data_IF_262453108634
#
_entry.id   IF_262453108634
#
_cell.length_a   1.000
_cell.length_b   1.000
_cell.length_c   1.000
_cell.angle_alpha   90.00
_cell.angle_beta   90.00
_cell.angle_gamma   90.00
#
_symmetry.space_group_name_H-M   'P 1'
#
loop_
_entity.id
_entity.type
_entity.pdbx_description
1 polymer ?
#
# COMPACT_ATOMS: atom_id res chain seq x y z
N UNK A 1 -26.10 11.91 -8.44
CA UNK A 1 -24.70 12.52 -8.95
C UNK A 1 -24.05 11.44 -9.45
N UNK A 2 -23.43 11.47 -10.75
CA UNK A 2 -22.33 10.87 -11.27
C UNK A 2 -21.33 11.76 -11.06
N UNK A 3 -20.12 10.91 -10.11
CA UNK A 3 -19.02 11.27 -9.28
C UNK A 3 -18.46 12.16 -10.85
N UNK A 4 -17.59 12.96 -11.14
CA UNK A 4 -16.97 13.32 -12.54
C UNK A 4 -16.31 12.79 -12.68
N UNK A 5 -15.78 11.94 -12.01
CA UNK A 5 -14.45 10.47 -12.85
C UNK A 5 -15.58 8.94 -12.63
N UNK A 6 -15.84 8.12 -13.11
CA UNK A 6 -16.44 6.60 -12.68
C UNK A 6 -15.17 5.90 -12.21
N UNK A 7 -15.20 5.44 -11.29
CA UNK A 7 -14.25 4.54 -10.61
C UNK A 7 -13.81 3.44 -11.59
N UNK A 8 -15.00 3.14 -12.35
CA UNK A 8 -14.78 1.66 -13.43
C UNK A 8 -14.17 2.06 -14.73
N UNK A 9 -13.97 3.39 -14.62
CA UNK A 9 -13.86 4.13 -16.51
C UNK A 9 -12.13 4.21 -16.67
N UNK A 10 -11.13 4.59 -15.45
CA UNK A 10 -9.76 4.81 -15.62
C UNK A 10 -9.45 3.39 -14.53
N UNK A 11 -7.91 3.13 -15.26
CA UNK A 11 -7.08 2.68 -13.87
C UNK A 11 -6.98 3.53 -12.61
N UNK A 12 -6.52 3.35 -11.37
CA UNK A 12 -6.52 4.01 -10.80
C UNK A 12 -5.52 4.93 -10.40
N UNK A 13 -4.47 4.97 -11.09
CA UNK A 13 -2.98 5.83 -11.43
C UNK A 13 -3.50 7.03 -12.43
N UNK A 14 -3.98 6.39 -13.31
CA UNK A 14 -4.60 7.66 -14.00
C UNK A 14 -6.14 8.46 -13.61
N UNK A 15 -6.33 7.82 -13.07
CA UNK A 15 -7.35 8.59 -12.20
C UNK A 15 -6.75 9.46 -10.88
N UNK A 16 -5.92 9.31 -10.71
CA UNK A 16 -5.49 9.88 -9.53
C UNK A 16 -4.74 11.81 -10.43
N UNK A 17 -4.18 11.28 -11.30
CA UNK A 17 -3.44 12.25 -12.12
C UNK A 17 -4.28 13.03 -12.60
N UNK A 18 -5.70 12.77 -13.44
CA UNK A 18 -6.64 13.43 -13.50
C UNK A 18 -7.03 14.76 -12.51
N UNK A 19 -7.64 13.98 -11.09
CA UNK A 19 -7.35 14.23 -9.89
C UNK A 19 -6.34 15.26 -9.92
N UNK A 20 -5.28 15.13 -10.13
CA UNK A 20 -3.98 15.91 -9.69
C UNK A 20 -4.49 16.77 -10.57
N UNK A 21 -4.38 17.23 -11.93
CA UNK A 21 -4.35 18.01 -13.07
C UNK A 21 -5.44 19.15 -12.71
N UNK A 22 -6.21 18.35 -12.44
CA UNK A 22 -7.67 19.29 -12.45
C UNK A 22 -7.87 20.48 -11.16
N UNK A 23 -7.04 19.38 -9.60
CA UNK A 23 -6.66 20.58 -8.45
C UNK A 23 -6.09 21.55 -8.88
N UNK A 24 -4.32 21.27 -9.79
CA UNK A 24 -3.93 22.00 -10.06
C UNK A 24 -4.04 23.27 -11.32
N UNK A 25 -5.65 23.19 -12.18
CA UNK A 25 -5.70 23.82 -12.82
C UNK A 25 -6.92 24.93 -12.07
N UNK A 26 -7.38 24.39 -11.09
CA UNK A 26 -8.00 24.79 -10.37
C UNK A 26 -7.16 26.18 -9.42
N UNK A 27 -6.90 25.42 -8.63
CA UNK A 27 -5.84 26.60 -7.93
C UNK A 27 -5.00 27.89 -8.54
N UNK A 28 -4.70 27.21 -9.93
CA UNK A 28 -3.95 28.10 -10.50
C UNK A 28 -4.53 28.96 -10.94
N UNK A 29 -5.97 29.33 -11.56
CA UNK A 29 -6.97 30.14 -11.85
C UNK A 29 -7.71 30.90 -10.81
N UNK A 30 -7.56 30.48 -9.41
CA UNK A 30 -8.40 30.90 -7.97
C UNK A 30 -6.89 31.76 -7.76
N UNK A 31 -6.10 31.64 -7.99
CA UNK A 31 -4.86 32.14 -7.19
C UNK A 31 -4.68 33.14 -8.42
N UNK A 32 -4.45 33.54 -9.20
CA UNK A 32 -4.85 34.30 -10.76
C UNK A 32 -5.42 35.35 -10.00
N UNK A 33 -6.91 35.27 -9.22
CA UNK A 33 -7.82 36.23 -9.37
C UNK A 33 -7.70 36.58 -8.23
N UNK A 34 -6.90 36.18 -7.23
CA UNK A 34 -6.73 37.21 -5.71
C UNK A 34 -5.74 38.15 -5.80
N UNK A 35 -6.90 39.44 -6.04
CA UNK A 35 -6.65 40.84 -6.39
C UNK A 35 -7.27 41.95 -5.97
N UNK A 36 -8.48 41.94 -6.00
CA UNK A 36 -9.45 43.36 -6.11
C UNK A 36 -10.45 43.48 -4.60
N UNK A 37 -10.56 42.19 -3.92
CA UNK A 37 -11.48 42.27 -3.00
C UNK A 37 -11.15 42.39 -1.90
N UNK A 38 -11.57 43.43 -0.62
CA UNK A 38 -11.28 43.36 0.79
C UNK A 38 -11.25 41.81 1.53
N UNK A 39 -10.85 41.77 2.62
CA UNK A 39 -11.13 40.59 3.17
C UNK A 39 -12.23 40.36 4.17
N UNK A 40 -13.10 41.50 4.14
CA UNK A 40 -14.55 41.29 4.87
C UNK A 40 -15.84 40.89 3.75
N UNK A 41 -15.18 41.24 2.27
CA UNK A 41 -16.39 40.79 1.53
C UNK A 41 -16.70 39.35 1.49
N UNK A 42 -17.96 39.46 1.36
CA UNK A 42 -18.80 37.86 0.91
C UNK A 42 -17.99 37.32 -0.40
N UNK A 43 -17.34 36.02 -0.40
CA UNK A 43 -17.16 35.41 -1.41
C UNK A 43 -18.09 36.10 -2.72
N UNK A 44 -17.69 35.90 -4.00
CA UNK A 44 -18.21 35.67 -5.54
C UNK A 44 -18.54 34.88 -5.37
N UNK A 45 -19.57 33.73 -6.48
CA UNK A 45 -19.93 32.96 -6.84
C UNK A 45 -18.80 31.94 -7.63
N UNK A 46 -18.10 32.77 -7.89
CA UNK A 46 -16.95 32.40 -8.64
C UNK A 46 -15.63 31.71 -7.51
N UNK A 47 -15.53 33.14 -6.58
CA UNK A 47 -14.59 32.52 -5.46
C UNK A 47 -15.60 31.57 -4.65
N UNK A 48 -16.78 30.91 -4.50
CA UNK A 48 -17.11 30.05 -3.56
C UNK A 48 -17.00 28.42 -4.68
N UNK A 49 -16.77 28.68 -6.17
CA UNK A 49 -17.04 27.80 -6.82
C UNK A 49 -15.58 27.03 -7.22
N UNK A 50 -14.77 28.05 -7.42
CA UNK A 50 -13.23 27.54 -6.78
C UNK A 50 -13.27 26.99 -5.57
N UNK A 51 -13.52 27.59 -4.87
CA UNK A 51 -13.44 26.43 -3.66
C UNK A 51 -13.91 25.20 -3.23
N UNK A 52 -14.74 24.96 -3.78
CA UNK A 52 -15.88 23.65 -3.85
C UNK A 52 -15.24 23.13 -4.86
N UNK A 53 -14.86 23.09 -5.86
CA UNK A 53 -14.02 22.55 -6.88
C UNK A 53 -12.68 22.04 -6.18
N UNK A 54 -12.04 23.55 -5.63
CA UNK A 54 -10.73 22.74 -5.22
C UNK A 54 -10.80 21.38 -3.85
N UNK A 55 -12.12 21.54 -3.13
CA UNK A 55 -12.36 20.97 -2.30
C UNK A 55 -12.24 19.33 -2.68
N UNK A 56 -13.38 19.42 -3.75
CA UNK A 56 -14.06 18.13 -4.59
C UNK A 56 -12.65 16.96 -5.24
N UNK A 57 -11.44 17.84 -6.14
CA UNK A 57 -10.79 17.62 -6.52
C UNK A 57 -9.70 17.17 -5.49
N UNK A 58 -9.27 17.84 -4.20
CA UNK A 58 -8.28 17.43 -3.23
C UNK A 58 -9.06 16.20 -2.62
N UNK A 59 -10.31 16.07 -2.29
CA UNK A 59 -10.89 14.51 -1.91
C UNK A 59 -10.66 13.61 -2.42
N UNK A 60 -10.98 14.27 -3.92
CA UNK A 60 -10.45 12.98 -5.24
C UNK A 60 -9.20 12.38 -5.13
N UNK A 61 -8.06 13.44 -5.54
CA UNK A 61 -7.18 13.20 -4.90
C UNK A 61 -6.45 12.28 -4.66
N UNK A 62 -6.92 12.74 -2.68
CA UNK A 62 -6.21 11.79 -1.76
C UNK A 62 -6.52 10.83 -1.30
N UNK A 63 -8.72 10.11 -2.02
CA UNK A 63 -8.58 9.11 -2.19
C UNK A 63 -8.33 8.14 -3.27
N UNK A 64 -7.52 8.39 -4.35
CA UNK A 64 -6.81 7.44 -5.44
C UNK A 64 -5.53 7.58 -4.79
N UNK A 65 -4.91 8.84 -4.12
CA UNK A 65 -3.89 7.90 -3.52
C UNK A 65 -3.62 7.09 -2.41
N UNK A 66 -4.76 6.70 -1.79
CA UNK A 66 -5.11 6.03 -0.57
C UNK A 66 -4.88 4.66 -1.14
N UNK A 67 -6.25 4.48 -2.40
CA UNK A 67 -6.42 3.16 -3.15
C UNK A 67 -5.19 2.62 -3.38
N UNK A 68 -4.34 3.43 -4.52
CA UNK A 68 -2.99 2.98 -4.77
C UNK A 68 -1.96 2.65 -3.62
N UNK A 69 -1.88 3.31 -2.74
CA UNK A 69 -1.33 2.84 -1.45
C UNK A 69 -1.64 1.47 -1.16
N UNK A 70 -3.07 1.38 -0.74
CA UNK A 70 -2.83 0.29 -0.72
C UNK A 70 -3.23 -1.34 -1.20
N UNK A 71 -3.79 -0.89 -2.61
CA UNK A 71 -3.06 -1.57 -3.77
C UNK A 71 -1.57 -2.07 -3.89
N UNK A 72 -0.60 -1.10 -3.67
CA UNK A 72 0.47 -1.62 -3.92
C UNK A 72 1.43 -2.21 -2.61
N UNK A 73 0.63 -2.00 -1.28
CA UNK A 73 0.80 -3.16 0.02
C UNK A 73 0.47 -4.24 -0.46
N UNK A 74 -0.91 -4.52 -0.89
CA UNK A 74 -1.71 -5.71 -1.10
C UNK A 74 -0.70 -6.56 -2.45
N UNK A 75 -0.06 -6.10 -3.23
CA UNK A 75 0.39 -6.43 -4.65
C UNK A 75 1.51 -7.08 -4.08
N UNK A 76 2.43 -6.21 -3.02
CA UNK A 76 3.58 -6.46 -2.19
C UNK A 76 3.51 -7.69 -1.48
N UNK A 77 2.70 -7.93 -0.72
CA UNK A 77 2.11 -9.14 0.06
C UNK A 77 1.82 -10.35 -0.09
N UNK A 78 1.34 -10.19 -1.81
CA UNK A 78 1.36 -11.22 -2.30
C UNK A 78 2.21 -11.94 -3.04
N UNK A 79 3.11 -10.91 -3.51
CA UNK A 79 4.15 -11.13 -4.52
C UNK A 79 5.44 -11.90 -3.41
N UNK A 80 5.49 -11.26 -2.25
CA UNK A 80 6.38 -11.64 -1.34
C UNK A 80 5.72 -12.83 -0.30
N UNK A 81 4.59 -13.09 -0.02
CA UNK A 81 4.25 -14.22 0.60
C UNK A 81 4.52 -15.91 0.72
N UNK A 82 5.37 -16.00 -0.40
CA UNK A 82 5.76 -17.86 -0.71
C UNK A 82 7.17 -17.40 0.28
N UNK A 83 8.09 -16.43 0.09
CA UNK A 83 9.37 -15.96 0.04
C UNK A 83 9.44 -15.67 1.84
N UNK A 84 8.22 -14.88 2.79
CA UNK A 84 7.80 -14.85 3.66
C UNK A 84 7.27 -16.01 4.20
N UNK A 85 6.88 -16.83 3.48
CA UNK A 85 6.33 -18.40 4.53
C UNK A 85 7.61 -19.38 4.19
N UNK A 86 8.89 -18.93 3.30
CA UNK A 86 9.57 -19.47 3.56
C UNK A 86 10.59 -19.34 4.56
N UNK A 87 10.61 -18.03 4.76
CA UNK A 87 11.88 -17.39 6.25
C UNK A 87 11.16 -17.80 6.85
N UNK A 88 9.50 -17.79 7.47
CA UNK A 88 8.97 -18.23 8.86
C UNK A 88 9.33 -19.40 8.98
N UNK A 89 9.54 -20.39 7.88
CA UNK A 89 9.65 -22.12 8.36
C UNK A 89 11.60 -21.82 8.40
N UNK A 90 12.17 -21.29 8.03
CA UNK A 90 13.48 -21.31 8.24
C UNK A 90 13.84 -20.65 9.92
N UNK A 91 13.21 -19.90 10.31
CA UNK A 91 13.41 -19.24 11.83
C UNK A 91 12.72 -20.58 12.53
N UNK A 92 11.40 -20.99 12.49
CA UNK A 92 11.28 -21.96 13.66
C UNK A 92 12.08 -22.73 13.15
N UNK A 93 12.70 -23.73 12.18
CA UNK A 93 13.38 -24.65 12.77
C UNK A 93 14.80 -24.08 13.25
N UNK A 94 15.15 -22.94 13.15
CA UNK A 94 16.72 -22.86 13.24
C UNK A 94 16.22 -22.07 15.32
N UNK A 95 14.92 -21.80 15.63
CA UNK A 95 14.65 -21.73 17.14
C UNK A 95 14.69 -23.20 17.68
N UNK A 96 14.05 -23.86 16.84
CA UNK A 96 13.93 -25.46 17.09
C UNK A 96 14.99 -26.16 17.44
N UNK A 97 15.85 -26.10 16.16
CA UNK A 97 17.57 -26.38 16.58
C UNK A 97 18.93 -26.01 17.62
N UNK A 98 18.22 -24.81 17.66
CA UNK A 98 19.01 -24.05 19.12
C UNK A 98 18.61 -24.55 20.61
N UNK A 99 17.21 -24.78 20.71
CA UNK A 99 16.30 -25.79 21.76
C UNK A 99 16.84 -27.17 21.89
N UNK A 100 17.03 -28.00 20.75
CA UNK A 100 17.52 -29.05 20.12
C UNK A 100 19.24 -29.17 20.98
N UNK A 101 19.81 -28.09 20.48
CA UNK A 101 21.51 -28.00 20.73
C UNK A 101 21.70 -28.06 22.01
N UNK A 102 20.64 -27.19 22.96
CA UNK A 102 20.71 -26.80 24.64
C UNK A 102 20.29 -28.07 25.40
N UNK A 103 19.48 -28.69 24.51
CA UNK A 103 19.17 -30.03 25.31
C UNK A 103 19.74 -31.40 25.62
N UNK A 104 20.62 -31.27 23.99
CA UNK A 104 21.83 -32.66 23.91
C UNK A 104 22.92 -31.82 25.02
N UNK A 105 23.56 -30.47 25.19
CA UNK A 105 24.47 -29.91 25.65
C UNK A 105 24.58 -30.26 27.24
N UNK A 106 23.16 -30.42 27.64
CA UNK A 106 22.75 -30.55 29.38
C UNK A 106 22.68 -31.90 29.43
N UNK A 107 22.71 -32.67 28.25
CA UNK A 107 23.00 -34.16 28.24
C UNK A 107 21.57 -35.05 28.09
N UNK A 108 20.40 -34.21 27.74
CA UNK A 108 18.85 -34.72 27.80
C UNK A 108 18.58 -35.13 26.24
N UNK A 109 17.55 -36.13 26.19
CA UNK A 109 17.09 -36.61 24.70
C UNK A 109 17.10 -35.22 23.71
N UNK A 110 17.46 -35.57 22.83
CA UNK A 110 17.18 -34.89 21.67
C UNK A 110 15.52 -34.80 21.18
N UNK A 111 14.80 -33.91 21.51
CA UNK A 111 12.94 -33.80 21.18
C UNK A 111 13.07 -34.42 19.40
N UNK A 112 11.76 -34.69 19.35
CA UNK A 112 11.62 -34.81 17.55
C UNK A 112 11.85 -34.02 16.52
N UNK A 113 12.17 -33.75 15.15
CA UNK A 113 12.65 -32.73 14.62
C UNK A 113 10.61 -32.05 14.40
N UNK A 114 10.29 -30.84 14.63
CA UNK A 114 9.25 -29.97 14.51
C UNK A 114 9.14 -30.14 12.66
N UNK A 115 7.82 -29.88 12.42
CA UNK A 115 7.27 -29.80 10.67
C UNK A 115 7.86 -28.75 10.19
N UNK A 116 8.75 -27.74 10.71
CA UNK A 116 9.63 -27.06 10.07
C UNK A 116 11.02 -27.37 9.73
N UNK A 117 11.72 -27.79 10.70
CA UNK A 117 12.88 -29.00 10.49
C UNK A 117 12.73 -29.57 9.29
N UNK A 118 11.70 -30.47 9.29
CA UNK A 118 11.56 -31.36 8.02
C UNK A 118 10.91 -30.63 7.02
N UNK A 119 10.10 -29.95 6.73
CA UNK A 119 10.31 -28.96 5.70
C UNK A 119 11.20 -28.52 5.10
N UNK A 120 12.27 -28.14 6.16
CA UNK A 120 13.44 -26.98 5.53
C UNK A 120 14.48 -28.34 4.99
N UNK A 121 14.88 -30.03 5.65
CA UNK A 121 15.07 -31.04 5.10
C UNK A 121 14.42 -31.45 3.77
N UNK A 122 13.39 -31.46 2.92
CA UNK A 122 13.36 -31.81 1.88
C UNK A 122 13.65 -30.91 0.94
N UNK A 123 14.14 -31.64 -0.02
CA UNK A 123 14.75 -30.90 -1.21
C UNK A 123 13.87 -30.22 -2.17
N UNK A 124 12.42 -30.66 -2.35
CA UNK A 124 11.59 -29.34 -2.91
C UNK A 124 11.63 -27.73 -2.16
N UNK A 125 12.10 -27.78 -0.55
CA UNK A 125 12.05 -26.97 -0.27
C UNK A 125 13.25 -25.32 -0.66
N UNK A 126 12.51 -24.59 -1.53
CA UNK A 126 13.11 -23.44 -1.98
C UNK A 126 12.84 -22.17 -1.96
N UNK A 127 13.71 -21.27 -1.33
CA UNK A 127 12.98 -19.98 -0.60
C UNK A 127 12.81 -19.15 -1.89
N UNK A 128 13.00 -19.13 -3.11
CA UNK A 128 13.09 -18.49 -4.26
C UNK A 128 12.56 -19.21 -5.32
N UNK A 129 11.18 -19.84 -5.40
CA UNK A 129 10.27 -19.72 -6.43
C UNK A 129 10.12 -18.42 -7.31
N UNK A 130 10.08 -19.00 -8.50
CA UNK A 130 9.92 -17.42 -8.83
C UNK A 130 8.51 -17.65 -9.35
N UNK A 131 7.65 -16.55 -8.77
CA UNK A 131 6.17 -16.51 -8.84
C UNK A 131 5.68 -15.90 -10.51
N UNK A 132 5.80 -17.38 -10.95
CA UNK A 132 5.19 -17.38 -12.70
C UNK A 132 3.63 -16.82 -12.41
N UNK A 133 4.15 -15.47 -13.05
CA UNK A 133 2.74 -14.83 -13.41
C UNK A 133 1.89 -15.09 -14.71
#
# INVERSE_FOLDING_TARGET
>A
MATLLDFNRYDPETALLIAHLQLEDTLEVSNGRKGKGRADQTPSDEELAFRLASEEFGSMKQMYQDYCLAKSLNDAIDQDAAILEAHRVMEEAAAADRRAAELLSRGQALPQPTEAQRRLEDRTFNVYQPTER
#
